data_IF_028048202684
#
_entry.id   IF_028048202684
#
_cell.length_a   1.000
_cell.length_b   1.000
_cell.length_c   1.000
_cell.angle_alpha   90.00
_cell.angle_beta   90.00
_cell.angle_gamma   90.00
#
_symmetry.space_group_name_H-M   'P 1'
#
loop_
_entity.id
_entity.type
_entity.pdbx_description
1 polymer ?
#
# COMPACT_ATOMS: atom_id res chain seq x y z
N UNK A 1 49.12 -41.63 -28.26
CA UNK A 1 49.39 -40.09 -28.17
C UNK A 1 49.09 -39.68 -27.30
N UNK A 2 48.70 -39.38 -25.94
CA UNK A 2 48.50 -38.87 -24.99
C UNK A 2 48.52 -37.66 -24.83
N UNK A 3 47.63 -36.50 -25.65
CA UNK A 3 48.11 -35.15 -25.53
C UNK A 3 47.87 -34.68 -24.25
N UNK A 4 48.61 -33.81 -23.50
CA UNK A 4 49.21 -33.15 -22.65
C UNK A 4 48.09 -32.18 -22.18
N UNK A 5 46.72 -32.19 -21.35
CA UNK A 5 46.17 -30.94 -21.58
C UNK A 5 46.97 -30.21 -20.78
N UNK A 6 46.83 -28.71 -21.37
CA UNK A 6 47.98 -27.74 -21.29
C UNK A 6 46.77 -27.17 -19.94
N UNK A 7 48.04 -26.45 -19.01
CA UNK A 7 47.39 -25.98 -17.52
C UNK A 7 46.38 -24.74 -17.87
N UNK A 8 46.14 -24.32 -18.97
CA UNK A 8 45.11 -23.68 -19.39
C UNK A 8 44.01 -24.38 -20.01
N UNK A 9 43.91 -25.44 -20.00
CA UNK A 9 42.88 -26.79 -20.23
C UNK A 9 42.02 -26.77 -18.73
N UNK A 10 43.39 -26.94 -17.98
CA UNK A 10 42.94 -27.87 -16.83
C UNK A 10 42.16 -26.24 -16.11
N UNK A 11 42.29 -25.34 -16.25
CA UNK A 11 41.51 -24.16 -15.63
C UNK A 11 40.17 -23.80 -16.21
N UNK A 12 40.12 -24.37 -17.78
CA UNK A 12 38.90 -23.89 -18.33
C UNK A 12 37.52 -24.58 -17.26
N UNK A 13 38.05 -26.00 -17.19
CA UNK A 13 37.26 -26.55 -15.99
C UNK A 13 36.67 -26.43 -14.62
N UNK A 14 36.98 -25.11 -14.10
CA UNK A 14 36.58 -24.56 -13.39
C UNK A 14 35.88 -23.05 -13.62
N UNK A 15 35.78 -23.13 -14.63
CA UNK A 15 35.06 -21.78 -15.13
C UNK A 15 33.30 -21.62 -15.65
N UNK A 16 32.94 -21.49 -14.55
CA UNK A 16 31.30 -21.68 -15.56
C UNK A 16 30.55 -20.33 -15.39
N UNK A 17 30.76 -19.82 -16.39
CA UNK A 17 30.57 -18.37 -16.44
C UNK A 17 28.55 -18.25 -17.00
N UNK A 18 27.79 -19.22 -16.73
CA UNK A 18 26.39 -19.26 -17.16
C UNK A 18 25.96 -19.51 -15.72
N UNK A 19 26.68 -20.83 -15.43
CA UNK A 19 25.88 -21.29 -14.04
C UNK A 19 26.09 -20.58 -12.77
N UNK A 20 27.63 -19.88 -12.48
CA UNK A 20 27.96 -19.41 -11.51
C UNK A 20 28.11 -17.87 -11.33
N UNK A 21 27.32 -17.53 -12.60
CA UNK A 21 27.58 -15.97 -12.95
C UNK A 21 25.88 -15.93 -12.62
N UNK A 22 25.16 -16.87 -12.66
CA UNK A 22 23.64 -16.98 -12.51
C UNK A 22 23.46 -16.57 -10.53
N UNK A 23 23.84 -18.13 -10.34
CA UNK A 23 24.46 -17.66 -9.15
C UNK A 23 24.91 -16.84 -8.16
N UNK A 24 25.70 -16.42 -9.13
CA UNK A 24 26.41 -15.28 -8.58
C UNK A 24 25.55 -13.87 -8.13
N UNK A 25 24.55 -13.78 -9.08
CA UNK A 25 23.73 -12.70 -8.99
C UNK A 25 22.50 -12.80 -8.35
N UNK A 26 22.24 -14.27 -7.66
CA UNK A 26 21.39 -14.30 -6.99
C UNK A 26 21.60 -13.65 -5.52
N UNK A 27 21.38 -12.43 -5.02
CA UNK A 27 21.16 -11.57 -4.07
C UNK A 27 20.97 -12.46 -2.89
N UNK A 28 21.70 -12.82 -1.86
CA UNK A 28 20.48 -13.63 -0.57
C UNK A 28 19.98 -12.57 -0.01
N UNK A 29 18.57 -13.53 -0.24
CA UNK A 29 17.36 -13.10 0.57
C UNK A 29 17.37 -12.20 2.43
N UNK A 30 17.58 -11.15 2.86
CA UNK A 30 17.59 -10.92 3.83
C UNK A 30 16.31 -10.83 4.83
N UNK A 31 16.42 -11.69 5.21
CA UNK A 31 14.68 -12.04 6.43
C UNK A 31 14.45 -11.04 7.21
N UNK A 32 15.65 -10.43 7.85
CA UNK A 32 14.99 -8.61 8.63
C UNK A 32 14.60 -7.87 7.43
N UNK A 33 14.96 -7.87 6.56
CA UNK A 33 14.55 -6.66 5.50
C UNK A 33 13.23 -6.88 5.14
N UNK A 34 12.86 -8.43 4.87
CA UNK A 34 11.29 -8.81 4.55
C UNK A 34 10.37 -8.57 5.86
N UNK A 35 10.78 -8.79 7.26
CA UNK A 35 10.19 -8.73 8.77
C UNK A 35 9.95 -7.40 8.77
N UNK A 36 10.82 -5.98 8.69
CA UNK A 36 10.73 -5.28 9.05
C UNK A 36 9.52 -3.83 8.77
N UNK A 37 8.83 -4.08 7.58
CA UNK A 37 7.92 -3.36 7.58
C UNK A 37 6.50 -3.74 8.37
N UNK A 38 6.66 -5.06 8.61
CA UNK A 38 5.51 -5.60 9.78
C UNK A 38 6.25 -5.62 10.83
N UNK A 39 7.41 -5.12 11.26
CA UNK A 39 7.43 -5.13 13.02
C UNK A 39 7.44 -3.21 13.22
N UNK A 40 7.29 -2.50 12.07
CA UNK A 40 7.57 -1.33 11.97
C UNK A 40 5.77 -0.69 12.03
N UNK A 41 4.93 -1.54 11.46
CA UNK A 41 3.87 -1.84 11.54
C UNK A 41 3.18 -2.01 13.32
N UNK A 42 3.58 -2.96 13.72
CA UNK A 42 2.90 -3.50 14.87
C UNK A 42 3.58 -2.59 15.95
N UNK A 43 4.73 -1.90 16.12
CA UNK A 43 5.10 -0.66 16.89
C UNK A 43 4.58 0.51 16.83
N UNK A 44 4.00 1.03 15.40
CA UNK A 44 2.88 1.80 15.41
C UNK A 44 1.57 1.90 15.90
N UNK A 45 0.93 0.19 15.45
CA UNK A 45 -0.25 0.15 16.00
C UNK A 45 0.00 0.19 17.62
N UNK A 46 0.42 -0.55 18.39
CA UNK A 46 0.91 -0.60 19.75
C UNK A 46 0.95 1.47 20.16
N UNK A 47 1.65 2.27 19.48
CA UNK A 47 1.54 3.52 19.91
C UNK A 47 0.09 4.00 19.38
N UNK A 48 -0.41 3.90 18.58
CA UNK A 48 -1.85 4.33 17.85
C UNK A 48 -2.78 3.95 19.04
N UNK A 49 -3.17 2.04 19.06
CA UNK A 49 -3.96 2.04 20.35
C UNK A 49 -3.31 2.40 21.92
N UNK A 50 -2.36 2.71 21.92
CA UNK A 50 -2.19 3.46 23.77
C UNK A 50 -3.02 4.50 23.93
N UNK A 51 -2.43 5.30 22.64
CA UNK A 51 -3.20 6.80 22.60
C UNK A 51 -5.02 6.93 22.13
N UNK A 52 -5.39 5.40 21.94
CA UNK A 52 -6.63 5.87 21.36
C UNK A 52 -7.50 6.92 22.00
N UNK A 53 -7.60 6.70 23.29
CA UNK A 53 -8.73 7.87 23.93
C UNK A 53 -8.04 9.41 23.90
N UNK A 54 -7.37 9.73 23.39
CA UNK A 54 -6.77 10.82 23.38
C UNK A 54 -7.25 11.49 22.16
N UNK A 55 -8.30 11.73 21.55
CA UNK A 55 -8.94 11.88 19.91
C UNK A 55 -8.20 11.73 18.92
N UNK A 56 -7.18 10.78 18.85
CA UNK A 56 -6.30 10.43 17.66
C UNK A 56 -6.97 8.98 17.46
N UNK A 57 -8.14 8.76 17.57
CA UNK A 57 -9.03 7.64 16.67
C UNK A 57 -9.14 7.81 15.43
N UNK A 58 -8.45 8.50 14.55
CA UNK A 58 -8.73 8.95 13.21
C UNK A 58 -7.50 8.60 12.96
N UNK A 59 -6.49 8.59 13.42
CA UNK A 59 -5.20 7.66 12.19
C UNK A 59 -5.24 6.85 11.12
N UNK A 60 -4.90 7.53 10.26
CA UNK A 60 -5.22 7.44 8.99
C UNK A 60 -4.40 5.77 8.55
N UNK A 61 -4.80 4.91 8.19
CA UNK A 61 -3.74 3.84 8.44
C UNK A 61 -3.53 2.77 9.17
N UNK A 62 -4.19 2.99 10.47
CA UNK A 62 -4.54 1.88 11.64
C UNK A 62 -4.88 0.59 11.25
N UNK A 63 -4.29 -0.44 11.79
CA UNK A 63 -4.04 -2.14 11.51
C UNK A 63 -5.67 -2.68 12.33
N UNK A 64 -6.40 -1.40 13.08
CA UNK A 64 -7.43 -1.76 14.10
C UNK A 64 -8.56 -1.22 14.46
N UNK A 65 -9.45 -1.63 15.03
CA UNK A 65 -11.02 -0.79 14.86
C UNK A 65 -10.93 -1.24 15.96
N UNK A 66 -11.69 -0.99 16.99
CA UNK A 66 -12.63 -1.70 18.34
C UNK A 66 -14.18 -0.51 18.40
N UNK A 67 -14.99 -2.32 18.32
CA UNK A 67 -16.33 -1.91 18.40
C UNK A 67 -16.96 -3.19 19.58
N UNK A 68 -17.61 -2.99 20.45
CA UNK A 68 -18.66 -3.89 21.36
C UNK A 68 -17.03 -4.86 22.03
N UNK A 69 -16.44 -4.02 22.26
CA UNK A 69 -15.19 -4.81 23.65
C UNK A 69 -14.25 -5.79 22.07
N UNK A 70 -14.27 -5.60 21.00
CA UNK A 70 -14.25 -6.56 19.95
C UNK A 70 -13.11 -5.41 19.42
N UNK A 71 -11.41 -5.99 18.90
CA UNK A 71 -10.72 -5.81 17.94
C UNK A 71 -10.88 -6.37 16.87
N UNK A 72 -11.48 -5.66 15.41
CA UNK A 72 -10.66 -6.14 14.30
C UNK A 72 -9.77 -5.58 14.01
N UNK A 73 -8.64 -6.26 13.62
CA UNK A 73 -7.29 -6.24 13.61
C UNK A 73 -6.63 -6.74 11.85
N UNK A 74 -6.72 -5.86 10.99
CA UNK A 74 -5.96 -6.27 9.97
C UNK A 74 -4.49 -5.73 9.32
N UNK A 75 -4.02 -6.84 9.22
CA UNK A 75 -2.50 -6.29 8.33
C UNK A 75 -2.40 -5.40 7.55
N UNK A 76 -2.01 -4.41 7.17
CA UNK A 76 -2.18 -3.75 6.34
C UNK A 76 -0.45 -3.45 5.53
N UNK A 77 -0.37 -3.87 4.41
CA UNK A 77 0.77 -3.78 3.87
C UNK A 77 0.94 -2.97 3.01
N UNK A 78 2.13 -2.55 2.05
CA UNK A 78 2.05 -1.71 0.66
C UNK A 78 1.79 -2.65 -0.32
N UNK A 79 1.01 -2.40 -1.05
CA UNK A 79 0.56 -3.37 -2.04
C UNK A 79 -0.65 -4.59 -1.33
N UNK A 80 -1.09 -4.45 0.00
CA UNK A 80 -2.21 -5.28 0.56
C UNK A 80 -2.27 -5.97 1.70
N UNK A 81 -3.42 -6.57 2.18
CA UNK A 81 -3.32 -6.97 3.32
C UNK A 81 -2.72 -8.38 3.70
N UNK A 82 -2.29 -8.47 4.56
CA UNK A 82 -1.43 -9.92 4.66
C UNK A 82 -3.04 -10.51 6.04
N UNK A 83 -3.32 -11.85 5.51
CA UNK A 83 -3.58 -12.50 6.27
C UNK A 83 -2.81 -13.41 7.19
N UNK A 84 -3.44 -13.50 8.52
CA UNK A 84 -3.08 -14.11 9.93
C UNK A 84 -4.16 -15.36 9.68
N UNK A 85 -3.62 -16.74 9.91
CA UNK A 85 -4.38 -17.83 10.41
C UNK A 85 -5.36 -17.94 9.28
N UNK A 86 -5.23 -17.63 7.98
CA UNK A 86 -6.56 -17.63 6.87
C UNK A 86 -7.37 -16.48 6.65
N UNK A 87 -7.69 -15.63 7.59
CA UNK A 87 -8.26 -14.25 7.22
C UNK A 87 -7.56 -13.18 7.54
N UNK A 88 -8.22 -12.20 6.55
CA UNK A 88 -7.66 -11.25 6.26
C UNK A 88 -7.84 -10.23 7.60
N UNK A 89 -8.62 -10.58 8.27
CA UNK A 89 -9.25 -9.26 9.46
C UNK A 89 -9.85 -10.55 10.72
N UNK A 90 -9.34 -10.29 11.68
CA UNK A 90 -8.81 -11.13 12.66
C UNK A 90 -9.82 -10.38 14.27
N UNK A 91 -10.42 -10.91 14.47
CA UNK A 91 -11.37 -10.24 15.85
C UNK A 91 -10.61 -10.97 16.87
N UNK A 92 -10.12 -9.84 17.98
CA UNK A 92 -9.39 -10.00 18.97
C UNK A 92 -10.41 -9.55 19.98
N UNK A 93 -10.48 -10.26 21.27
CA UNK A 93 -10.88 -9.62 22.30
C UNK A 93 -10.16 -8.49 23.17
N UNK A 94 -10.99 -7.52 23.17
CA UNK A 94 -10.14 -6.18 23.38
C UNK A 94 -8.86 -6.40 24.18
N UNK A 95 -9.39 -6.35 26.05
CA UNK A 95 -8.71 -6.47 26.87
C UNK A 95 -7.20 -8.06 26.48
N UNK A 96 -7.11 -8.43 25.37
CA UNK A 96 -5.99 -9.54 24.74
C UNK A 96 -5.24 -9.21 23.81
N UNK A 97 -5.74 -7.34 23.22
CA UNK A 97 -5.24 -6.91 21.78
C UNK A 97 -3.54 -6.59 22.52
N UNK A 98 -3.33 -6.17 23.03
CA UNK A 98 -1.81 -5.81 23.83
C UNK A 98 -0.83 -6.81 23.80
N UNK A 99 -1.40 -8.01 24.62
CA UNK A 99 -0.64 -9.53 24.57
C UNK A 99 -0.84 -10.15 23.26
N UNK A 100 -1.38 -10.01 22.37
CA UNK A 100 -1.46 -10.37 21.04
C UNK A 100 -0.44 -9.53 20.28
N UNK A 101 -0.38 -8.37 20.15
CA UNK A 101 0.46 -7.65 19.72
C UNK A 101 2.25 -7.73 19.81
N UNK A 102 2.56 -8.38 21.21
CA UNK A 102 3.85 -9.07 21.38
C UNK A 102 3.88 -10.48 21.19
N UNK A 103 3.32 -11.33 20.97
CA UNK A 103 3.35 -12.44 20.55
C UNK A 103 3.65 -12.46 19.16
N UNK A 104 2.36 -11.39 18.15
CA UNK A 104 2.96 -11.30 17.47
C UNK A 104 4.06 -10.46 16.87
N UNK A 105 4.40 -9.73 17.75
CA UNK A 105 6.34 -9.22 17.20
C UNK A 105 7.00 -10.35 17.11
N UNK A 106 6.81 -11.26 18.51
CA UNK A 106 7.58 -12.69 18.81
C UNK A 106 7.61 -13.65 17.51
N UNK A 107 6.63 -13.85 16.65
CA UNK A 107 6.55 -14.61 15.86
C UNK A 107 7.20 -14.31 14.77
N UNK A 108 6.66 -12.77 14.44
CA UNK A 108 7.72 -11.88 13.58
C UNK A 108 9.00 -12.30 13.20
N UNK A 109 9.49 -12.11 14.68
CA UNK A 109 10.87 -11.95 14.88
C UNK A 109 11.75 -12.98 14.93
N UNK A 110 11.30 -14.68 15.23
CA UNK A 110 11.14 -15.80 15.12
C UNK A 110 11.68 -16.61 13.30
N UNK A 111 10.58 -15.59 12.64
CA UNK A 111 10.57 -15.85 11.83
C UNK A 111 9.20 -16.79 10.23
N UNK A 112 8.43 -17.17 11.69
CA UNK A 112 6.76 -17.92 11.43
C UNK A 112 6.33 -17.52 10.30
N UNK A 113 6.53 -16.29 10.14
CA UNK A 113 5.80 -15.48 8.99
C UNK A 113 6.82 -15.37 7.35
N UNK A 114 8.09 -15.51 7.60
CA UNK A 114 8.84 -15.82 6.73
C UNK A 114 8.15 -16.35 5.30
N UNK A 115 7.25 -17.69 5.43
CA UNK A 115 6.78 -18.42 4.13
C UNK A 115 5.63 -17.62 3.86
N UNK A 116 5.15 -17.01 5.12
CA UNK A 116 3.83 -15.90 3.90
C UNK A 116 4.44 -14.85 3.96
N UNK A 117 5.07 -13.69 4.11
CA UNK A 117 5.80 -12.64 4.08
C UNK A 117 6.44 -13.12 2.39
N UNK A 118 7.06 -13.96 2.44
CA UNK A 118 7.39 -14.17 0.78
C UNK A 118 6.63 -14.26 -0.35
N UNK A 119 5.57 -15.04 0.05
CA UNK A 119 4.73 -15.42 -0.60
C UNK A 119 4.04 -13.82 -0.89
N UNK A 120 3.55 -13.36 -0.19
CA UNK A 120 3.02 -12.25 -0.28
C UNK A 120 3.90 -11.03 -1.36
N UNK A 121 4.85 -11.11 -1.09
CA UNK A 121 5.96 -10.48 -1.59
C UNK A 121 5.55 -10.82 -3.67
N UNK A 122 5.96 -11.92 -3.84
CA UNK A 122 5.52 -13.09 -5.25
C UNK A 122 4.64 -12.46 -5.57
N UNK A 123 3.47 -12.35 -4.61
CA UNK A 123 1.95 -12.25 -5.22
C UNK A 123 1.63 -10.97 -5.45
N UNK A 124 2.47 -9.70 -4.73
CA UNK A 124 2.53 -8.27 -5.01
C UNK A 124 3.35 -7.96 -6.30
N UNK A 125 4.31 -8.88 -6.48
CA UNK A 125 5.22 -8.93 -7.68
C UNK A 125 4.24 -9.70 -9.16
N UNK A 126 3.58 -10.60 -8.91
CA UNK A 126 2.70 -10.76 -10.32
C UNK A 126 1.44 -10.31 -10.20
N UNK A 127 0.84 -9.59 -9.34
CA UNK A 127 -0.42 -8.63 -9.39
C UNK A 127 0.08 -7.22 -10.37
N UNK A 128 -0.98 -7.32 -11.30
CA UNK A 128 -0.38 -6.29 -12.30
C UNK A 128 -0.84 -4.51 -11.60
N UNK A 129 0.31 -3.93 -11.74
CA UNK A 129 0.68 -2.53 -10.88
C UNK A 129 -0.66 -1.80 -10.66
N UNK A 130 -1.74 -1.83 -10.27
CA UNK A 130 -2.80 -1.37 -9.87
C UNK A 130 -2.55 0.19 -9.32
N UNK A 131 -1.05 0.26 -9.34
CA UNK A 131 -0.82 1.86 -8.53
C UNK A 131 -0.02 2.55 -9.55
N UNK A 132 -0.52 2.42 -11.13
CA UNK A 132 0.02 2.78 -12.31
C UNK A 132 -0.97 2.71 -13.22
N UNK A 133 -2.28 2.59 -13.29
CA UNK A 133 -3.25 2.76 -13.99
C UNK A 133 -2.65 4.08 -14.23
N UNK A 134 -2.54 4.78 -15.55
CA UNK A 134 -2.52 5.76 -15.70
C UNK A 134 -3.51 7.00 -15.24
N UNK A 135 -3.68 7.98 -14.07
CA UNK A 135 -5.09 8.82 -14.13
C UNK A 135 -5.27 8.94 -15.25
N UNK A 136 -6.58 8.79 -15.81
CA UNK A 136 -6.72 9.02 -16.70
C UNK A 136 -6.64 10.68 -16.72
N UNK A 137 -5.59 11.55 -17.73
CA UNK A 137 -5.75 13.04 -17.71
C UNK A 137 -7.07 13.47 -17.80
N UNK A 138 -8.09 13.76 -16.57
CA UNK A 138 -8.83 14.27 -17.00
C UNK A 138 -8.62 15.43 -17.52
N UNK A 139 -9.46 15.28 -19.30
CA UNK A 139 -9.16 16.30 -20.04
C UNK A 139 -9.58 17.36 -19.73
N UNK A 140 -8.76 18.23 -20.21
CA UNK A 140 -8.79 20.13 -18.89
C UNK A 140 -7.63 20.28 -18.30
N UNK A 141 -6.49 21.05 -19.00
CA UNK A 141 -5.30 21.02 -18.82
C UNK A 141 -5.33 22.43 -17.11
N UNK A 142 -4.54 21.93 -16.41
CA UNK A 142 -3.48 23.19 -15.65
C UNK A 142 -3.95 24.09 -14.74
N UNK A 143 -5.18 24.38 -15.66
CA UNK A 143 -5.48 26.33 -14.92
C UNK A 143 -6.74 26.37 -14.62
N UNK A 144 -7.81 25.39 -14.80
CA UNK A 144 -9.10 25.63 -14.54
C UNK A 144 -9.38 24.67 -13.67
N UNK A 145 -10.22 25.56 -12.40
CA UNK A 145 -10.56 24.54 -11.01
C UNK A 145 -11.77 25.66 -10.42
N UNK A 146 -13.11 24.95 -10.02
CA UNK A 146 -14.20 25.87 -9.54
C UNK A 146 -13.81 26.53 -8.60
N UNK A 147 -12.72 26.41 -7.77
CA UNK A 147 -12.43 27.19 -6.83
C UNK A 147 -11.85 28.52 -6.79
N UNK A 148 -10.76 28.72 -8.14
CA UNK A 148 -10.81 29.98 -8.77
C UNK A 148 -11.37 30.50 -9.79
N UNK A 149 -12.67 30.05 -10.50
CA UNK A 149 -12.83 30.56 -11.33
C UNK A 149 -14.39 30.84 -11.04
N UNK A 150 -14.96 30.43 -9.78
CA UNK A 150 -16.51 30.79 -9.77
C UNK A 150 -16.59 32.09 -9.14
N UNK A 151 -17.35 32.81 -8.93
CA UNK A 151 -17.39 34.27 -8.36
C UNK A 151 -18.20 34.21 -7.04
N UNK A 152 -19.06 33.10 -6.86
CA UNK A 152 -20.00 32.87 -5.31
C UNK A 152 -19.42 31.76 -4.18
N UNK A 153 -17.51 31.48 -4.92
CA UNK A 153 -16.91 30.24 -4.42
C UNK A 153 -16.82 30.72 -2.41
N UNK A 154 -16.59 31.51 -2.47
CA UNK A 154 -16.41 31.61 -1.03
C UNK A 154 -17.49 32.06 -0.06
N UNK A 155 -18.88 32.38 -0.77
CA UNK A 155 -19.66 32.15 -0.51
C UNK A 155 -20.43 31.24 -0.57
N UNK A 156 -20.54 29.82 -0.76
CA UNK A 156 -20.79 28.52 -1.16
C UNK A 156 -20.66 27.70 0.25
N UNK A 157 -21.42 27.57 1.27
CA UNK A 157 -21.30 26.46 2.22
C UNK A 157 -20.09 25.44 1.60
N UNK A 158 -19.63 24.65 3.14
CA UNK A 158 -18.83 23.51 2.46
C UNK A 158 -19.75 22.31 1.62
N UNK A 159 -20.67 21.67 2.27
CA UNK A 159 -21.58 20.80 1.60
C UNK A 159 -21.68 21.08 0.00
N UNK A 160 -22.30 22.49 -0.17
CA UNK A 160 -22.20 22.91 -1.78
C UNK A 160 -21.15 22.87 -2.40
N UNK A 161 -19.82 23.09 -1.95
CA UNK A 161 -18.28 23.00 -2.34
C UNK A 161 -17.94 21.43 -2.67
N UNK A 162 -18.22 20.78 -1.94
CA UNK A 162 -17.73 19.16 -1.88
C UNK A 162 -19.31 18.72 -3.26
N UNK A 163 -20.20 19.49 -3.71
CA UNK A 163 -20.95 18.79 -4.06
C UNK A 163 -20.33 19.14 -5.73
N UNK A 164 -19.95 20.59 -6.02
CA UNK A 164 -19.04 20.98 -7.32
C UNK A 164 -17.83 20.41 -7.73
N UNK A 165 -17.35 20.03 -6.70
CA UNK A 165 -15.61 19.56 -6.79
C UNK A 165 -16.37 17.96 -7.20
N UNK A 166 -17.27 17.20 -6.81
CA UNK A 166 -17.65 16.12 -7.01
C UNK A 166 -17.95 15.82 -8.45
N UNK A 167 -18.69 16.98 -9.12
CA UNK A 167 -19.09 17.36 -10.49
C UNK A 167 -18.30 17.44 -11.26
N UNK A 168 -17.32 18.23 -11.11
CA UNK A 168 -16.09 18.69 -11.66
C UNK A 168 -15.05 17.54 -11.76
N UNK A 169 -14.78 16.87 -11.25
CA UNK A 169 -13.88 15.13 -11.21
C UNK A 169 -14.43 14.61 -11.92
N UNK A 170 -15.85 14.38 -12.12
CA UNK A 170 -16.63 13.84 -13.46
C UNK A 170 -16.36 14.39 -14.49
N UNK A 171 -16.22 15.38 -14.49
CA UNK A 171 -16.15 16.05 -16.50
C UNK A 171 -17.37 16.87 -16.23
N UNK A 172 -18.15 17.00 -15.11
CA UNK A 172 -19.48 18.18 -14.94
C UNK A 172 -19.64 19.08 -14.80
N UNK A 173 -19.89 19.83 -14.87
CA UNK A 173 -20.72 21.40 -14.62
C UNK A 173 -21.83 21.13 -13.73
N UNK A 174 -21.58 22.59 -12.43
CA UNK A 174 -22.39 22.19 -11.20
C UNK A 174 -24.43 21.72 -11.73
N UNK A 175 -24.44 22.75 -12.85
CA UNK A 175 -25.96 22.28 -13.43
C UNK A 175 -26.20 20.55 -13.34
N UNK A 176 -25.03 19.65 -13.23
CA UNK A 176 -24.57 18.52 -14.09
C UNK A 176 -24.65 18.32 -15.43
N UNK A 177 -24.29 18.93 -16.45
CA UNK A 177 -23.87 19.07 -17.53
C UNK A 177 -22.68 18.76 -17.84
N UNK A 178 -22.16 18.43 -18.83
CA UNK A 178 -21.29 17.50 -19.40
C UNK A 178 -20.22 18.72 -19.70
N UNK A 179 -19.34 18.79 -19.05
CA UNK A 179 -18.22 20.19 -20.00
C UNK A 179 -17.93 19.62 -21.04
N UNK A 180 -17.52 18.59 -21.84
CA UNK A 180 -17.46 18.25 -23.12
C UNK A 180 -18.06 18.21 -23.97
N UNK A 181 -19.08 18.77 -23.65
CA UNK A 181 -21.04 19.01 -24.60
C UNK A 181 -21.13 20.42 -24.64
N UNK A 182 -20.74 21.08 -23.75
CA UNK A 182 -21.92 22.32 -23.49
C UNK A 182 -20.73 23.27 -22.77
N UNK A 183 -19.04 23.23 -22.88
CA UNK A 183 -18.59 23.80 -22.28
C UNK A 183 -17.86 23.75 -20.87
N UNK A 184 -17.04 24.42 -20.25
CA UNK A 184 -16.44 24.89 -18.68
C UNK A 184 -17.86 26.02 -18.26
N UNK A 185 -18.40 25.65 -17.30
CA UNK A 185 -19.52 26.62 -16.77
C UNK A 185 -19.27 26.49 -14.81
N UNK A 186 -18.23 27.03 -14.54
CA UNK A 186 -18.18 26.92 -13.24
C UNK A 186 -19.29 27.47 -12.11
N UNK A 187 -19.86 28.86 -12.91
CA UNK A 187 -21.06 29.45 -12.15
C UNK A 187 -22.58 29.06 -12.74
N UNK A 188 -23.04 27.60 -13.13
CA UNK A 188 -23.83 27.09 -13.67
C UNK A 188 -24.79 27.01 -12.35
N UNK A 189 -26.06 27.15 -12.09
CA UNK A 189 -27.22 27.14 -11.18
C UNK A 189 -26.90 25.53 -10.74
N UNK A 190 -26.99 25.08 -9.27
CA UNK A 190 -27.73 24.12 -8.67
C UNK A 190 -28.26 23.01 -9.07
#
# INVERSE_FOLDING_TARGET
>A
MEAKMGILDSLAGFIDNEGLAEAFAVKPDDPAKLRRPVVDGIRRTREQYAERNIGTARAAGRWWQVQNGVVAFTVKLTGGTLPLSGSTTNHIPEAMFAAFLDKFEQAVTAGELDAALKAFQEDRAKAPNAGNAPRSKSHGGGERHPSNDREDWDSLTWAQRQKVNALYREGRNPDGSRIAEVGYKPDAAF
#
